data_IF_619783681977
#
_entry.id   IF_619783681977
#
_cell.length_a   1.000
_cell.length_b   1.000
_cell.length_c   1.000
_cell.angle_alpha   90.00
_cell.angle_beta   90.00
_cell.angle_gamma   90.00
#
_symmetry.space_group_name_H-M   'P 1'
#
loop_
_entity.id
_entity.type
_entity.pdbx_description
1 polymer ?
#
# COMPACT_ATOMS: atom_id res chain seq x y z
N UNK A 1 -28.88 -23.23 15.34
CA UNK A 1 -29.11 -23.49 13.80
C UNK A 1 -27.84 -22.48 13.33
N UNK A 2 -26.57 -22.67 12.31
CA UNK A 2 -25.39 -21.67 12.26
C UNK A 2 -25.88 -21.23 12.00
N UNK A 3 -26.32 -19.51 11.48
CA UNK A 3 -26.37 -18.53 10.73
C UNK A 3 -25.41 -18.14 9.18
N UNK A 4 -25.71 -17.55 8.62
CA UNK A 4 -25.07 -17.89 7.09
C UNK A 4 -23.38 -17.42 7.23
N UNK A 5 -23.69 -16.22 7.87
CA UNK A 5 -22.24 -15.69 8.15
C UNK A 5 -21.28 -16.68 8.96
N UNK A 6 -21.59 -17.23 9.98
CA UNK A 6 -21.08 -18.09 10.84
C UNK A 6 -19.98 -19.48 9.78
N UNK A 7 -21.17 -20.01 9.14
CA UNK A 7 -20.83 -20.96 8.51
C UNK A 7 -19.74 -20.38 7.32
N UNK A 8 -19.30 -19.35 6.61
CA UNK A 8 -18.94 -18.67 5.80
C UNK A 8 -17.88 -18.07 6.41
N UNK A 9 -17.61 -18.42 7.98
CA UNK A 9 -16.41 -17.34 8.73
C UNK A 9 -15.53 -18.75 9.16
N UNK A 10 -16.56 -19.62 9.16
CA UNK A 10 -15.94 -21.07 9.35
C UNK A 10 -15.27 -21.74 8.27
N UNK A 11 -15.63 -21.29 7.23
CA UNK A 11 -15.10 -22.04 6.05
C UNK A 11 -13.60 -21.00 5.43
N UNK A 12 -14.06 -19.71 5.80
CA UNK A 12 -12.91 -19.21 5.59
C UNK A 12 -11.86 -19.74 6.16
N UNK A 13 -11.78 -19.79 7.85
CA UNK A 13 -10.76 -20.59 8.40
C UNK A 13 -10.74 -21.84 8.51
N UNK A 14 -11.20 -22.80 7.91
CA UNK A 14 -10.45 -24.11 7.22
C UNK A 14 -10.21 -23.96 6.28
N UNK A 15 -9.30 -22.91 4.82
CA UNK A 15 -8.97 -22.62 4.41
C UNK A 15 -7.82 -22.57 4.75
N UNK A 16 -7.61 -22.01 5.76
CA UNK A 16 -6.18 -21.45 6.49
C UNK A 16 -6.43 -19.80 6.42
N UNK A 17 -7.57 -19.23 6.63
CA UNK A 17 -7.50 -17.67 6.24
C UNK A 17 -7.87 -17.04 7.51
N UNK A 18 -7.08 -16.79 8.33
CA UNK A 18 -7.49 -16.03 9.63
C UNK A 18 -8.54 -14.71 9.44
N UNK A 19 -10.01 -15.23 10.35
CA UNK A 19 -11.18 -14.20 10.57
C UNK A 19 -11.26 -13.31 11.57
N UNK A 20 -11.62 -12.19 11.33
CA UNK A 20 -12.44 -11.37 12.02
C UNK A 20 -13.35 -10.48 11.86
N UNK A 21 -14.34 -10.05 12.91
CA UNK A 21 -15.61 -9.33 12.99
C UNK A 21 -15.30 -7.93 12.26
N UNK A 22 -16.26 -7.84 10.93
CA UNK A 22 -16.05 -6.37 10.42
C UNK A 22 -18.06 -5.90 10.86
N UNK A 23 -17.95 -4.68 11.09
CA UNK A 23 -19.26 -4.00 10.87
C UNK A 23 -20.24 -4.54 10.31
N UNK A 24 -21.44 -5.12 10.73
CA UNK A 24 -23.02 -5.35 9.97
C UNK A 24 -22.92 -4.22 8.94
N UNK A 25 -22.82 -4.83 7.60
CA UNK A 25 -23.52 -4.49 6.46
C UNK A 25 -21.95 -3.37 6.05
N UNK A 26 -20.70 -3.34 6.64
CA UNK A 26 -19.85 -2.50 6.37
C UNK A 26 -18.62 -3.29 6.28
N UNK A 27 -17.50 -2.63 6.04
CA UNK A 27 -16.01 -2.89 5.77
C UNK A 27 -15.48 -3.07 6.78
N UNK A 28 -15.66 -1.76 7.66
CA UNK A 28 -14.85 -1.64 8.90
C UNK A 28 -14.48 -2.62 9.50
N UNK A 29 -13.55 -2.77 10.22
CA UNK A 29 -13.62 -4.01 11.13
C UNK A 29 -14.21 -3.35 12.51
N UNK A 30 -15.09 -4.42 13.48
CA UNK A 30 -15.60 -4.23 14.77
C UNK A 30 -14.66 -4.01 15.92
N UNK A 31 -13.13 -4.16 15.60
CA UNK A 31 -12.47 -4.32 16.47
C UNK A 31 -11.82 -3.69 16.50
N UNK A 32 -10.67 -3.23 17.54
CA UNK A 32 -9.14 -2.62 17.66
C UNK A 32 -8.44 -3.69 17.77
N UNK A 33 -7.04 -3.52 16.74
CA UNK A 33 -6.00 -4.17 16.55
C UNK A 33 -6.54 -5.80 15.96
N UNK A 34 -7.15 -5.59 15.06
CA UNK A 34 -8.23 -6.69 13.96
C UNK A 34 -7.17 -7.41 12.82
N UNK A 35 -5.98 -7.03 13.33
CA UNK A 35 -5.31 -7.96 12.16
C UNK A 35 -4.31 -8.96 13.25
N UNK A 36 -3.80 -8.59 14.68
CA UNK A 36 -3.55 -9.43 15.47
C UNK A 36 -4.75 -10.20 16.36
N UNK A 37 -6.37 -9.67 16.55
CA UNK A 37 -7.44 -10.74 16.63
C UNK A 37 -7.67 -11.78 15.52
N UNK A 38 -7.56 -11.35 14.32
CA UNK A 38 -8.30 -12.71 13.56
C UNK A 38 -7.57 -13.79 13.77
N UNK A 39 -8.43 -15.01 13.76
CA UNK A 39 -8.34 -16.19 14.52
C UNK A 39 -8.80 -17.32 13.11
N UNK A 40 -8.02 -18.57 13.61
CA UNK A 40 -8.35 -19.65 12.83
C UNK A 40 -9.37 -20.46 13.76
N UNK A 41 -9.24 -20.42 15.15
CA UNK A 41 -9.83 -20.57 16.12
C UNK A 41 -11.25 -20.88 15.89
N UNK A 42 -12.39 -22.01 15.58
CA UNK A 42 -13.40 -22.10 15.66
C UNK A 42 -14.23 -21.79 16.84
N UNK A 43 -13.48 -22.03 17.79
CA UNK A 43 -14.52 -21.84 19.14
C UNK A 43 -14.31 -20.29 19.16
N UNK A 44 -13.35 -19.44 18.76
CA UNK A 44 -13.25 -18.40 18.64
C UNK A 44 -14.44 -17.69 17.71
N UNK A 45 -14.44 -18.17 16.66
CA UNK A 45 -15.55 -18.05 15.64
C UNK A 45 -16.54 -17.82 15.97
N UNK A 46 -17.00 -19.16 16.63
CA UNK A 46 -18.83 -19.88 16.91
C UNK A 46 -19.01 -18.28 18.17
N UNK A 47 -17.81 -18.38 19.07
CA UNK A 47 -18.01 -17.26 20.09
C UNK A 47 -18.74 -16.10 19.86
N UNK A 48 -17.56 -15.54 18.65
CA UNK A 48 -17.53 -13.92 18.07
C UNK A 48 -19.23 -13.82 17.52
N UNK A 49 -19.22 -15.02 16.74
CA UNK A 49 -21.08 -14.57 15.18
C UNK A 49 -22.46 -15.08 16.13
N UNK A 50 -22.09 -15.99 17.52
CA UNK A 50 -23.39 -15.78 18.86
C UNK A 50 -23.68 -14.39 18.88
N UNK A 51 -22.91 -13.34 19.26
CA UNK A 51 -22.68 -12.33 19.82
C UNK A 51 -23.34 -11.35 18.75
N UNK A 52 -23.87 -11.42 17.00
CA UNK A 52 -24.21 -10.73 16.35
C UNK A 52 -23.69 -11.12 14.88
N UNK A 53 -24.70 -10.34 13.94
CA UNK A 53 -24.08 -10.92 12.26
C UNK A 53 -23.45 -9.97 11.91
N UNK A 54 -21.91 -10.19 12.43
CA UNK A 54 -20.72 -9.06 12.21
C UNK A 54 -20.78 -9.80 10.38
N UNK A 55 -20.35 -9.40 9.51
CA UNK A 55 -19.41 -9.41 8.64
C UNK A 55 -18.52 -9.88 8.56
N UNK A 56 -17.61 -10.33 7.72
CA UNK A 56 -16.25 -11.60 7.96
C UNK A 56 -15.20 -10.38 6.98
N UNK A 57 -14.07 -10.13 7.84
CA UNK A 57 -12.95 -9.70 7.15
C UNK A 57 -11.78 -11.13 7.48
N UNK A 58 -11.06 -10.76 6.32
CA UNK A 58 -9.86 -11.93 6.31
C UNK A 58 -8.67 -10.75 6.15
N UNK A 59 -8.16 -11.39 7.37
CA UNK A 59 -6.20 -10.66 7.47
C UNK A 59 -5.33 -11.67 6.59
N UNK A 60 -5.48 -10.41 4.95
CA UNK A 60 -4.44 -10.84 3.92
C UNK A 60 -3.47 -11.42 4.52
N UNK A 61 -2.45 -10.56 5.21
CA UNK A 61 -0.97 -10.80 5.40
C UNK A 61 -1.21 -12.24 6.29
N UNK A 62 -1.41 -12.43 6.96
CA UNK A 62 -1.70 -13.70 8.39
C UNK A 62 -2.13 -14.76 7.22
N UNK A 63 -3.10 -14.59 6.23
CA UNK A 63 -3.84 -15.92 5.41
C UNK A 63 -2.71 -16.44 4.39
N UNK A 64 -1.24 -15.46 4.31
CA UNK A 64 0.10 -16.20 3.24
C UNK A 64 -0.80 -15.33 2.27
N UNK A 65 -1.94 -14.19 1.96
CA UNK A 65 -2.69 -14.10 0.45
C UNK A 65 -1.99 -12.68 0.24
N UNK A 66 -1.92 -12.58 -1.79
CA UNK A 66 -1.79 -11.47 -2.04
C UNK A 66 -3.82 -11.42 -2.86
N UNK A 67 -4.28 -10.22 -2.37
CA UNK A 67 -5.27 -10.04 -3.08
C UNK A 67 -5.40 -8.64 -4.15
N UNK A 68 -5.44 -9.35 -5.23
CA UNK A 68 -5.99 -7.56 -6.02
C UNK A 68 -7.03 -7.40 -6.59
N UNK A 69 -7.46 -6.13 -5.75
CA UNK A 69 -8.58 -5.41 -5.97
C UNK A 69 -9.06 -4.56 -7.08
N UNK A 70 -9.94 -5.20 -8.07
CA UNK A 70 -10.24 -4.75 -8.97
C UNK A 70 -11.52 -3.94 -9.16
N UNK A 71 -11.31 -2.55 -9.01
CA UNK A 71 -12.30 -1.92 -8.80
C UNK A 71 -13.24 -1.42 -10.34
N UNK A 72 -14.73 -1.62 -10.20
CA UNK A 72 -15.09 -0.63 -11.55
C UNK A 72 -15.32 1.17 -11.34
N UNK A 73 -15.17 1.70 -12.23
CA UNK A 73 -15.38 3.22 -12.37
C UNK A 73 -17.22 3.26 -12.25
N UNK A 74 -16.95 4.14 -11.42
CA UNK A 74 -18.37 4.74 -11.34
C UNK A 74 -18.91 6.23 -12.24
N UNK A 75 -20.48 6.58 -12.65
CA UNK A 75 -20.58 7.27 -13.09
C UNK A 75 -20.15 8.76 -12.28
N UNK A 76 -20.00 8.87 -11.11
CA UNK A 76 -19.31 10.07 -10.72
C UNK A 76 -17.64 9.85 -10.24
N UNK A 77 -16.77 9.19 -10.32
CA UNK A 77 -15.62 8.75 -10.61
C UNK A 77 -15.31 10.16 -11.13
N UNK A 78 -14.07 10.61 -10.89
CA UNK A 78 -13.04 11.20 -11.85
C UNK A 78 -12.49 10.50 -12.88
N UNK A 79 -12.15 10.85 -13.89
CA UNK A 79 -12.07 9.88 -14.94
C UNK A 79 -10.82 9.66 -15.10
N UNK A 80 -10.29 8.32 -15.65
CA UNK A 80 -8.95 7.82 -15.13
C UNK A 80 -7.78 8.25 -15.55
N UNK A 81 -6.99 8.81 -14.92
CA UNK A 81 -5.72 9.80 -15.18
C UNK A 81 -4.88 8.78 -16.17
N UNK A 82 -3.64 9.58 -16.78
CA UNK A 82 -3.13 9.22 -17.81
C UNK A 82 -1.52 8.25 -16.90
N UNK A 83 -1.22 7.06 -17.20
CA UNK A 83 -1.59 6.97 -18.55
C UNK A 83 -3.02 5.68 -19.07
N UNK A 84 -3.45 6.07 -18.12
CA UNK A 84 -4.68 5.26 -17.71
C UNK A 84 -6.05 5.80 -19.01
N UNK A 85 -6.07 6.97 -19.02
CA UNK A 85 -6.75 7.79 -20.06
C UNK A 85 -6.92 7.20 -21.63
N UNK A 86 -6.32 6.17 -21.93
CA UNK A 86 -6.35 5.63 -22.95
C UNK A 86 -7.72 4.98 -23.33
N UNK A 87 -7.79 4.78 -24.65
CA UNK A 87 -9.32 3.88 -25.58
C UNK A 87 -9.00 2.80 -24.55
N UNK A 88 -9.98 2.08 -24.66
CA UNK A 88 -10.06 0.51 -24.10
C UNK A 88 -9.89 0.09 -22.21
N UNK A 89 -9.21 1.58 -21.63
CA UNK A 89 -9.48 1.34 -20.20
C UNK A 89 -10.76 1.73 -19.75
N UNK A 90 -11.32 1.54 -19.18
CA UNK A 90 -12.55 1.75 -18.37
C UNK A 90 -12.73 1.27 -16.99
N UNK A 91 -12.44 0.01 -16.43
CA UNK A 91 -12.13 -0.84 -15.06
C UNK A 91 -11.04 -1.04 -14.98
N UNK A 92 -10.52 -1.65 -13.31
CA UNK A 92 -8.98 -2.14 -12.88
C UNK A 92 -8.87 -3.07 -13.38
N UNK A 93 -10.42 -3.67 -13.93
CA UNK A 93 -10.11 -5.41 -14.97
C UNK A 93 -8.86 -4.88 -16.18
N UNK A 94 -9.49 -3.79 -17.20
CA UNK A 94 -8.76 -3.51 -18.08
C UNK A 94 -7.18 -3.02 -17.91
N UNK A 95 -7.08 -2.53 -16.99
CA UNK A 95 -5.72 -1.85 -16.07
C UNK A 95 -4.75 -2.68 -16.08
N UNK A 96 -5.46 -4.21 -15.30
CA UNK A 96 -4.84 -5.32 -15.65
C UNK A 96 -4.56 -5.86 -16.39
N UNK A 97 -5.22 -6.30 -17.27
CA UNK A 97 -5.24 -6.65 -18.67
C UNK A 97 -3.79 -5.88 -19.80
N UNK A 98 -3.78 -4.63 -19.75
CA UNK A 98 -2.80 -3.87 -20.33
C UNK A 98 -1.44 -3.85 -19.44
N UNK A 99 -1.44 -4.12 -18.21
CA UNK A 99 -0.07 -4.50 -17.38
C UNK A 99 -0.31 -6.05 -18.45
N UNK A 100 -0.75 -6.78 -18.18
CA UNK A 100 -0.39 -8.47 -18.56
C UNK A 100 -0.17 -8.29 -20.09
N UNK A 101 -0.32 -7.38 -20.62
CA UNK A 101 -0.17 -7.63 -22.51
C UNK A 101 1.47 -6.75 -22.54
N UNK A 102 1.65 -5.79 -21.26
CA UNK A 102 3.04 -4.96 -21.14
C UNK A 102 3.87 -6.13 -21.15
N UNK A 103 3.82 -6.84 -19.85
CA UNK A 103 4.47 -8.20 -19.28
C UNK A 103 4.33 -9.05 -20.32
N UNK A 104 3.87 -9.29 -21.65
CA UNK A 104 3.65 -10.73 -22.20
C UNK A 104 2.93 -11.67 -21.81
N UNK A 105 1.96 -11.50 -21.07
CA UNK A 105 1.44 -12.59 -19.94
C UNK A 105 0.24 -12.21 -20.64
N UNK A 106 -0.73 -13.68 -20.03
CA UNK A 106 -2.39 -13.58 -20.23
C UNK A 106 -2.96 -13.15 -19.08
N UNK A 107 -3.83 -12.22 -18.87
CA UNK A 107 -4.41 -12.11 -17.78
C UNK A 107 -4.96 -12.99 -16.58
N UNK A 108 -4.28 -12.89 -15.10
CA UNK A 108 -4.38 -13.81 -14.16
C UNK A 108 -5.43 -14.30 -13.60
N UNK A 109 -6.36 -14.64 -14.48
CA UNK A 109 -7.81 -14.88 -14.27
C UNK A 109 -8.39 -16.57 -13.37
N UNK A 110 -7.58 -17.26 -13.61
CA UNK A 110 -6.71 -19.17 -13.23
C UNK A 110 -6.71 -18.73 -12.09
N UNK A 111 -7.46 -18.28 -10.63
CA UNK A 111 -7.46 -18.47 -9.51
C UNK A 111 -8.68 -18.34 -8.56
N UNK A 112 -8.55 -18.11 -7.25
CA UNK A 112 -9.57 -18.58 -6.68
C UNK A 112 -10.62 -16.65 -7.15
N UNK A 113 -11.25 -16.70 -7.34
CA UNK A 113 -12.30 -14.95 -7.60
C UNK A 113 -13.61 -15.01 -6.66
N UNK A 114 -13.65 -13.57 -6.70
CA UNK A 114 -14.76 -12.83 -5.71
C UNK A 114 -15.28 -11.82 -6.47
N UNK A 115 -16.24 -11.76 -7.08
CA UNK A 115 -17.13 -10.83 -7.14
C UNK A 115 -17.49 -9.89 -6.59
N UNK A 116 -17.51 -8.56 -6.48
CA UNK A 116 -17.87 -7.45 -5.45
C UNK A 116 -19.17 -6.90 -4.99
N UNK A 117 -20.08 -6.37 -4.12
CA UNK A 117 -21.11 -6.27 -4.34
C UNK A 117 -21.45 -4.75 -5.21
N UNK A 118 -19.70 -3.89 -5.80
CA UNK A 118 -19.58 -3.05 -6.42
C UNK A 118 -19.72 -3.42 -7.65
N UNK A 119 -19.15 -4.92 -8.16
CA UNK A 119 -19.37 -4.91 -9.68
C UNK A 119 -17.84 -4.97 -9.73
N UNK A 120 -16.97 -5.22 -8.95
CA UNK A 120 -15.35 -4.85 -9.02
C UNK A 120 -14.92 -6.94 -8.86
N UNK A 121 -14.11 -7.47 -8.93
CA UNK A 121 -13.40 -8.11 -8.78
C UNK A 121 -12.00 -8.22 -7.55
N UNK A 122 -12.25 -9.40 -6.64
CA UNK A 122 -10.94 -9.74 -6.14
C UNK A 122 -10.69 -11.23 -6.65
N UNK A 123 -8.95 -11.07 -6.80
CA UNK A 123 -8.15 -12.23 -7.02
C UNK A 123 -7.37 -12.47 -6.33
N UNK A 124 -7.47 -13.54 -5.56
CA UNK A 124 -6.31 -13.98 -4.79
C UNK A 124 -5.38 -15.36 -5.02
N UNK A 125 -4.18 -14.70 -4.67
CA UNK A 125 -2.71 -15.36 -5.14
C UNK A 125 -2.26 -15.63 -3.71
N UNK A 126 -1.57 -16.68 -3.73
CA UNK A 126 -0.70 -16.65 -2.43
C UNK A 126 0.37 -16.11 -2.61
N UNK A 127 0.61 -15.38 -1.69
CA UNK A 127 2.04 -14.56 -1.35
C UNK A 127 3.28 -15.37 -1.56
N UNK A 128 4.15 -14.53 -2.55
CA UNK A 128 5.36 -14.96 -3.18
C UNK A 128 6.51 -15.46 -1.64
N UNK A 129 7.14 -16.92 -1.72
CA UNK A 129 8.21 -16.90 -0.58
C UNK A 129 9.45 -15.70 -0.34
N UNK A 130 9.78 -15.45 0.28
CA UNK A 130 10.56 -14.43 0.81
C UNK A 130 10.53 -12.73 0.72
N UNK A 131 9.34 -12.72 -0.01
CA UNK A 131 8.96 -10.96 -0.47
C UNK A 131 7.72 -10.82 0.82
N UNK A 132 8.06 -9.91 1.42
CA UNK A 132 6.82 -9.50 2.41
C UNK A 132 6.63 -7.98 1.17
N UNK A 133 5.18 -8.32 0.60
CA UNK A 133 4.23 -7.19 -0.13
C UNK A 133 3.42 -6.71 0.84
N UNK A 134 2.96 -5.71 0.60
CA UNK A 134 2.19 -4.30 1.78
C UNK A 134 1.01 -4.22 0.70
N UNK A 135 0.22 -3.54 1.28
CA UNK A 135 -0.86 -3.53 0.59
C UNK A 135 -0.68 -2.02 -0.19
N UNK A 136 -0.98 -1.99 -1.44
CA UNK A 136 -0.89 -0.40 -2.56
C UNK A 136 -2.42 0.19 -2.38
N UNK A 137 -2.70 1.55 -2.94
CA UNK A 137 -3.21 2.34 -3.25
C UNK A 137 -3.36 2.65 -4.87
N UNK A 138 -3.86 2.00 -5.76
CA UNK A 138 -3.89 2.42 -6.99
C UNK A 138 -3.43 3.78 -7.29
N UNK A 139 -4.66 4.04 -7.06
CA UNK A 139 -5.44 6.16 -7.23
C UNK A 139 -3.83 6.80 -6.33
N UNK A 140 -3.29 5.91 -5.84
CA UNK A 140 -2.26 6.89 -4.98
C UNK A 140 -0.93 7.02 -5.51
N UNK A 141 -0.58 5.91 -6.99
CA UNK A 141 0.81 5.83 -7.55
C UNK A 141 1.83 4.64 -6.90
N UNK A 142 1.28 4.14 -5.81
CA UNK A 142 1.78 3.06 -4.74
C UNK A 142 1.42 1.47 -5.46
N UNK A 143 0.34 1.55 -6.16
CA UNK A 143 -0.54 0.21 -6.87
C UNK A 143 -0.01 -0.09 -8.16
N UNK A 144 -0.86 -1.19 -8.74
CA UNK A 144 -0.83 -1.55 -10.13
C UNK A 144 -0.78 -0.50 -11.59
N UNK A 145 -1.65 0.74 -10.76
CA UNK A 145 -2.72 1.47 -11.59
C UNK A 145 -4.03 2.14 -10.61
N UNK A 146 -4.47 2.54 -11.99
CA UNK A 146 -5.96 3.41 -11.43
C UNK A 146 -6.96 1.98 -11.30
N UNK A 147 -7.95 2.13 -9.97
CA UNK A 147 -8.79 0.86 -9.81
C UNK A 147 -7.55 -0.01 -9.54
N UNK A 148 -7.08 -0.20 -9.49
CA UNK A 148 -6.22 -1.41 -9.47
C UNK A 148 -5.50 -1.78 -7.88
N UNK A 149 -6.01 -1.76 -7.16
CA UNK A 149 -5.03 -2.29 -5.53
C UNK A 149 -5.02 -3.48 -4.89
N UNK A 150 -4.00 -3.31 -4.10
CA UNK A 150 -3.74 -4.88 -3.50
C UNK A 150 -3.89 -4.57 -2.15
N UNK A 151 -4.24 -6.11 -1.45
CA UNK A 151 -4.43 -6.19 -0.15
C UNK A 151 -3.33 -7.33 0.09
N UNK A 152 -2.24 -6.75 1.13
CA UNK A 152 -1.51 -8.03 1.82
C UNK A 152 -1.23 -7.83 3.25
N UNK A 153 0.28 -7.81 3.49
CA UNK A 153 0.59 -7.36 4.77
C UNK A 153 0.02 -5.87 5.42
N UNK A 154 -0.70 -6.10 6.97
CA UNK A 154 -1.07 -4.94 7.09
C UNK A 154 -2.76 -4.81 6.18
N UNK A 155 -3.09 -5.48 5.36
CA UNK A 155 -4.30 -5.16 4.77
C UNK A 155 -5.28 -6.35 5.38
N UNK A 156 -6.76 -5.90 4.92
CA UNK A 156 -7.80 -7.25 4.58
C UNK A 156 -8.81 -7.35 3.54
N UNK A 157 -9.47 -7.92 3.71
CA UNK A 157 -10.66 -8.26 2.25
C UNK A 157 -11.90 -8.37 3.50
N UNK A 158 -13.26 -7.86 2.88
CA UNK A 158 -14.46 -8.93 3.15
C UNK A 158 -14.34 -10.05 2.64
N UNK A 159 -14.59 -11.31 3.46
CA UNK A 159 -14.77 -12.39 2.62
C UNK A 159 -16.50 -12.58 1.69
N UNK A 160 -16.82 -13.67 0.82
CA UNK A 160 -17.98 -14.01 0.54
C UNK A 160 -18.65 -14.75 2.19
N UNK A 161 -19.70 -14.68 1.98
CA UNK A 161 -21.03 -14.42 3.30
C UNK A 161 -21.05 -13.69 3.79
N UNK A 162 -19.77 -12.11 3.59
CA UNK A 162 -20.59 -10.91 4.13
C UNK A 162 -21.95 -10.51 3.19
N UNK A 163 -22.43 -9.01 3.73
CA UNK A 163 -23.00 -8.35 3.11
C UNK A 163 -22.93 -6.65 2.67
N UNK A 164 -22.35 -6.22 2.09
CA UNK A 164 -22.92 -4.77 2.05
C UNK A 164 -23.68 -4.09 1.49
N UNK A 165 -24.20 -2.98 1.86
CA UNK A 165 -25.79 -2.59 1.99
C UNK A 165 -26.95 -3.43 1.46
N UNK A 166 -27.15 -4.71 1.59
CA UNK A 166 -27.57 -5.94 1.52
C UNK A 166 -27.07 -6.66 0.49
N UNK A 167 -25.92 -6.72 -0.26
CA UNK A 167 -25.68 -7.12 -1.79
C UNK A 167 -24.55 -8.00 -1.18
N UNK A 168 -25.02 -9.31 -1.93
CA UNK A 168 -23.60 -10.14 -1.47
C UNK A 168 -22.36 -10.05 -1.77
N UNK A 169 -21.25 -10.76 -1.89
CA UNK A 169 -20.48 -11.21 -2.50
C UNK A 169 -20.61 -12.72 -3.78
N UNK A 170 -20.00 -12.58 -4.86
CA UNK A 170 -19.91 -13.69 -5.51
C UNK A 170 -18.58 -14.71 -5.49
N UNK A 171 -18.89 -15.42 -5.37
CA UNK A 171 -17.57 -16.85 -5.40
C UNK A 171 -17.58 -17.45 -7.15
N UNK A 172 -16.43 -17.24 -7.47
CA UNK A 172 -16.38 -17.98 -8.23
C UNK A 172 -15.09 -19.26 -8.28
N UNK A 173 -15.36 -20.14 -7.89
CA UNK A 173 -14.21 -21.33 -7.41
C UNK A 173 -13.08 -21.66 -7.91
N UNK A 174 -12.04 -21.34 -7.76
CA UNK A 174 -10.89 -22.22 -7.80
C UNK A 174 -10.01 -22.59 -7.22
N UNK A 175 -8.58 -22.96 -7.22
CA UNK A 175 -7.16 -23.11 -6.26
C UNK A 175 -7.33 -21.64 -6.28
N UNK A 176 -6.22 -21.31 -5.01
CA UNK A 176 -5.61 -20.08 -5.16
C UNK A 176 -3.99 -20.04 -5.76
N UNK A 177 -3.88 -19.41 -7.26
CA UNK A 177 -3.00 -19.76 -7.74
C UNK A 177 -1.98 -18.74 -6.99
N UNK A 178 -0.29 -19.19 -7.31
CA UNK A 178 0.92 -18.35 -6.83
C UNK A 178 0.67 -16.86 -7.52
N UNK A 179 0.97 -15.81 -6.79
CA UNK A 179 1.12 -14.58 -7.63
C UNK A 179 1.96 -14.76 -9.29
N UNK A 180 1.46 -14.40 -9.92
CA UNK A 180 2.57 -14.37 -10.91
C UNK A 180 3.62 -13.42 -10.48
N UNK A 181 5.46 -13.94 -11.32
CA UNK A 181 6.54 -12.87 -10.97
C UNK A 181 6.34 -11.67 -11.69
N UNK A 182 5.36 -11.37 -12.59
CA UNK A 182 5.51 -10.08 -13.24
C UNK A 182 4.40 -9.70 -12.34
N UNK A 183 3.78 -9.85 -11.23
CA UNK A 183 3.08 -8.86 -10.49
C UNK A 183 3.84 -8.81 -9.69
N UNK A 184 4.43 -9.62 -9.14
CA UNK A 184 5.64 -9.73 -7.80
C UNK A 184 6.67 -9.11 -8.52
N UNK A 185 7.31 -8.88 -8.89
CA UNK A 185 8.08 -7.11 -9.95
C UNK A 185 7.69 -6.18 -9.45
N UNK A 186 6.32 -5.87 -10.31
CA UNK A 186 5.58 -4.80 -10.62
C UNK A 186 5.65 -4.03 -8.60
N UNK A 187 4.38 -4.67 -8.00
CA UNK A 187 4.27 -4.79 -6.51
C UNK A 187 5.75 -4.29 -5.63
N UNK A 188 6.93 -5.04 -6.11
CA UNK A 188 8.09 -4.75 -5.40
C UNK A 188 8.97 -3.57 -4.95
N UNK A 189 8.75 -3.00 -4.03
CA UNK A 189 9.30 -1.88 -4.36
C UNK A 189 11.07 -1.59 -4.81
N UNK A 190 11.05 -0.49 -6.24
CA UNK A 190 12.36 -0.65 -6.45
C UNK A 190 13.87 -0.13 -5.35
N UNK A 191 14.45 -1.41 -5.33
CA UNK A 191 15.17 -0.63 -4.12
C UNK A 191 15.77 0.91 -4.49
N UNK A 192 15.96 1.83 -3.46
CA UNK A 192 16.36 3.12 -3.57
C UNK A 192 17.61 2.76 -3.72
N UNK A 193 18.12 3.48 -5.26
CA UNK A 193 19.60 3.55 -5.51
C UNK A 193 20.37 3.40 -3.84
N UNK A 194 20.99 2.80 -3.94
CA UNK A 194 22.26 3.00 -2.36
C UNK A 194 22.70 4.32 -2.64
N UNK A 195 22.78 5.39 -2.19
CA UNK A 195 23.16 6.00 -2.31
C UNK A 195 24.59 6.17 -1.65
N UNK A 196 26.06 6.42 -2.31
CA UNK A 196 27.50 5.87 -2.01
C UNK A 196 27.72 5.72 -0.66
N UNK A 197 27.80 4.76 0.10
CA UNK A 197 27.74 4.50 1.48
C UNK A 197 29.62 4.99 1.76
N UNK A 198 30.23 5.02 0.84
CA UNK A 198 31.77 6.07 1.42
C UNK A 198 31.18 7.22 1.74
N UNK A 199 32.53 7.62 3.09
CA UNK A 199 32.48 8.99 3.24
C UNK A 199 33.42 9.38 1.86
N UNK A 200 32.44 10.49 1.60
CA UNK A 200 33.17 11.43 0.91
C UNK A 200 34.25 12.38 1.63
N UNK A 201 35.27 12.12 0.91
CA UNK A 201 36.52 13.10 2.22
C UNK A 201 36.32 14.54 1.38
N UNK A 202 36.16 14.95 2.40
CA UNK A 202 35.93 16.81 2.06
C UNK A 202 37.16 16.64 2.40
N UNK A 203 38.35 17.53 1.29
CA UNK A 203 39.39 18.37 1.93
C UNK A 203 39.12 19.74 2.83
N UNK A 204 39.93 19.63 4.00
CA UNK A 204 39.36 20.76 4.74
C UNK A 204 39.46 21.61 4.62
N UNK A 205 38.18 22.81 5.42
CA UNK A 205 37.56 24.07 5.23
C UNK A 205 36.40 23.95 4.97
N UNK A 206 35.82 24.81 6.58
CA UNK A 206 34.38 25.13 7.11
C UNK A 206 33.57 25.35 5.29
N UNK A 207 33.87 26.02 4.98
CA UNK A 207 33.15 26.41 3.49
C UNK A 207 32.70 25.40 2.69
N UNK A 208 33.57 24.65 2.73
CA UNK A 208 33.12 22.99 2.13
C UNK A 208 32.16 22.25 2.31
N UNK A 209 32.65 21.95 3.33
CA UNK A 209 30.97 21.52 4.06
C UNK A 209 30.04 22.26 4.68
N UNK A 210 29.81 23.38 4.60
CA UNK A 210 29.15 24.04 4.24
C UNK A 210 27.96 24.17 3.01
N UNK A 211 28.58 24.47 2.11
CA UNK A 211 28.52 24.07 0.69
C UNK A 211 27.94 22.84 0.39
N UNK A 212 28.44 21.55 1.10
CA UNK A 212 27.91 20.46 0.35
C UNK A 212 26.64 20.07 1.10
N UNK A 213 26.78 20.54 2.14
CA UNK A 213 24.91 20.57 3.35
C UNK A 213 24.40 21.48 1.97
N UNK A 214 24.40 22.62 2.37
CA UNK A 214 23.29 23.36 1.50
C UNK A 214 22.94 22.93 0.31
N UNK A 215 23.99 22.44 -0.61
CA UNK A 215 23.76 21.40 -1.95
C UNK A 215 22.56 20.56 -2.03
N UNK A 216 23.13 19.66 -0.88
CA UNK A 216 22.11 18.09 -0.41
C UNK A 216 20.58 18.80 -0.09
N UNK A 217 20.72 19.86 0.96
CA UNK A 217 19.30 20.05 0.97
C UNK A 217 18.51 20.81 -0.44
N UNK A 218 19.18 21.64 -0.80
CA UNK A 218 18.63 22.59 -1.98
C UNK A 218 18.38 21.34 -2.98
N UNK A 219 18.52 20.34 -3.24
CA UNK A 219 18.44 19.33 -4.07
C UNK A 219 17.07 18.54 -3.77
N UNK A 220 17.15 18.44 -2.41
CA UNK A 220 15.71 17.70 -1.89
C UNK A 220 15.01 18.62 -1.63
N UNK A 221 15.13 19.87 -1.60
CA UNK A 221 13.95 20.78 -1.41
C UNK A 221 13.66 20.97 -3.22
N UNK A 222 14.18 21.03 -4.15
CA UNK A 222 13.67 20.85 -5.23
C UNK A 222 13.37 20.07 -5.83
N UNK A 223 13.72 18.55 -5.61
CA UNK A 223 12.54 17.63 -5.77
C UNK A 223 11.46 17.30 -5.30
N UNK A 224 11.19 18.35 -3.95
CA UNK A 224 9.67 18.18 -3.27
C UNK A 224 8.98 18.89 -3.80
N UNK A 225 9.53 20.32 -4.23
CA UNK A 225 9.11 20.89 -4.77
C UNK A 225 8.51 21.16 -6.52
N UNK A 226 8.91 20.37 -6.77
CA UNK A 226 9.03 20.09 -8.28
C UNK A 226 8.25 19.13 -8.57
N UNK A 227 7.89 18.09 -7.79
CA UNK A 227 6.94 17.08 -7.74
C UNK A 227 5.55 16.94 -8.87
N UNK A 228 5.24 16.06 -9.27
CA UNK A 228 3.93 16.30 -10.08
C UNK A 228 2.95 15.50 -9.23
N UNK A 229 1.99 15.61 -10.33
CA UNK A 229 0.83 14.79 -9.56
C UNK A 229 1.01 13.35 -9.30
N UNK A 230 0.54 12.43 -8.54
CA UNK A 230 0.95 11.16 -7.88
C UNK A 230 2.49 10.79 -7.65
N UNK A 231 3.27 11.82 -7.85
CA UNK A 231 5.11 11.88 -7.13
C UNK A 231 4.51 12.57 -6.00
N UNK A 232 4.10 13.00 -5.68
CA UNK A 232 4.29 14.36 -4.45
C UNK A 232 4.91 13.95 -3.34
N UNK A 233 3.45 12.92 -2.50
CA UNK A 233 4.26 12.39 -1.57
C UNK A 233 5.94 11.08 -1.48
N UNK A 234 5.62 10.82 -2.60
CA UNK A 234 6.74 10.04 -2.76
C UNK A 234 8.60 10.80 -3.13
N UNK A 235 8.07 11.83 -3.28
CA UNK A 235 9.26 12.81 -3.60
C UNK A 235 9.25 13.20 -2.15
N UNK A 236 8.62 13.64 -1.37
CA UNK A 236 8.63 13.93 -0.09
C UNK A 236 9.30 12.68 1.05
N UNK A 237 8.92 11.31 0.60
CA UNK A 237 9.34 10.53 1.19
C UNK A 237 11.05 10.21 0.95
N UNK A 238 11.23 10.21 -0.07
CA UNK A 238 12.66 10.52 -1.07
C UNK A 238 13.52 11.01 -0.41
N UNK A 239 13.12 12.48 -0.13
CA UNK A 239 13.37 13.48 0.05
C UNK A 239 14.45 13.12 2.31
N UNK A 240 13.35 13.22 2.78
CA UNK A 240 13.27 12.61 4.15
C UNK A 240 13.71 11.29 4.45
N UNK A 241 14.23 10.54 3.55
CA UNK A 241 14.93 9.30 3.41
C UNK A 241 16.72 9.87 3.74
N UNK A 242 16.44 10.53 2.30
CA UNK A 242 17.91 10.93 2.09
C UNK A 242 18.69 11.97 3.02
N UNK A 243 17.62 13.01 3.65
CA UNK A 243 18.38 13.70 4.53
C UNK A 243 18.35 12.92 6.09
N UNK A 244 17.65 11.91 6.36
CA UNK A 244 17.73 11.28 7.23
C UNK A 244 18.81 10.78 7.55
N UNK A 245 19.51 10.16 6.57
CA UNK A 245 21.08 9.60 6.26
C UNK A 245 21.92 10.54 7.12
N UNK A 246 22.17 11.89 6.72
CA UNK A 246 23.05 12.52 7.10
C UNK A 246 22.31 13.13 8.74
N UNK A 247 21.14 13.40 9.09
CA UNK A 247 20.80 13.85 10.50
C UNK A 247 21.55 12.36 11.11
N UNK A 248 21.14 10.98 11.07
CA UNK A 248 21.79 9.99 11.72
C UNK A 248 23.66 9.82 11.40
N UNK A 249 24.07 10.25 10.69
CA UNK A 249 25.33 10.58 10.57
C UNK A 249 26.11 12.06 11.33
N UNK A 250 24.99 12.76 12.17
CA UNK A 250 25.34 14.09 12.52
C UNK A 250 26.07 15.48 12.15
N UNK A 251 25.57 15.42 10.81
CA UNK A 251 25.52 16.37 9.69
C UNK A 251 24.70 17.54 9.89
N UNK A 252 23.06 16.76 10.06
CA UNK A 252 22.16 18.03 10.48
C UNK A 252 21.31 17.41 11.58
N UNK A 253 20.67 18.08 12.24
CA UNK A 253 19.42 18.16 12.64
C UNK A 253 18.00 17.40 12.42
N UNK A 254 17.21 16.37 12.79
CA UNK A 254 16.38 16.29 12.40
C UNK A 254 15.17 17.49 12.51
N UNK A 255 15.18 18.81 13.09
CA UNK A 255 14.58 19.67 13.59
C UNK A 255 14.56 20.61 12.24
N UNK A 256 15.90 20.65 12.07
CA UNK A 256 16.04 21.52 10.45
C UNK A 256 15.65 21.53 9.64
N UNK A 257 16.14 19.63 9.69
CA UNK A 257 15.48 18.68 8.31
C UNK A 257 13.44 19.02 7.97
N UNK A 258 13.04 18.72 9.37
CA UNK A 258 11.63 18.68 9.28
C UNK A 258 11.01 19.51 8.75
N UNK A 259 11.60 20.86 9.66
CA UNK A 259 10.93 22.15 8.99
C UNK A 259 11.58 22.64 7.75
N UNK A 260 12.39 22.41 7.14
CA UNK A 260 12.48 22.40 5.73
C UNK A 260 11.68 21.81 4.56
N UNK A 261 11.63 20.71 5.16
CA UNK A 261 10.52 19.45 4.20
C UNK A 261 9.25 20.27 4.24
N UNK A 262 8.73 20.17 5.37
CA UNK A 262 7.39 20.87 5.47
C UNK A 262 7.18 22.22 5.19
N UNK A 263 8.55 23.42 4.61
CA UNK A 263 8.12 23.99 4.01
C UNK A 263 8.51 24.40 2.34
N UNK A 264 8.68 23.16 1.65
CA UNK A 264 9.14 23.01 0.47
C UNK A 264 7.68 22.06 0.24
N UNK A 265 7.28 20.92 0.97
CA UNK A 265 5.62 20.76 0.94
C UNK A 265 4.49 21.60 0.73
N UNK A 266 4.96 22.84 1.36
CA UNK A 266 3.46 23.90 1.62
C UNK A 266 3.05 24.08 0.25
N UNK A 267 3.22 24.55 -1.00
CA UNK A 267 2.77 24.42 -1.84
C UNK A 267 2.05 23.08 -2.57
N UNK A 268 2.62 21.99 -2.30
CA UNK A 268 1.71 20.50 -2.45
C UNK A 268 0.12 21.03 -0.78
N UNK A 269 0.70 21.28 -0.17
CA UNK A 269 -0.39 21.34 0.97
C UNK A 269 -1.56 22.15 0.84
N UNK A 270 -1.13 23.58 0.03
CA UNK A 270 -2.11 24.98 -0.20
C UNK A 270 -3.00 24.41 -1.30
N UNK A 271 -2.55 22.98 -2.24
CA UNK A 271 -3.28 23.10 -3.15
C UNK A 271 -4.20 21.65 -3.00
N UNK A 272 -4.23 21.24 -1.55
CA UNK A 272 -4.47 20.13 -1.11
C UNK A 272 -4.32 18.83 -1.77
N UNK A 273 -2.98 18.29 -2.15
CA UNK A 273 -2.50 17.22 -2.49
C UNK A 273 -2.89 16.24 -1.70
N UNK A 274 -1.86 16.73 -0.28
CA UNK A 274 -2.30 15.63 0.76
C UNK A 274 -2.33 16.75 2.20
N UNK A 275 -2.43 16.32 3.09
CA UNK A 275 -2.92 16.93 4.69
C UNK A 275 -1.36 16.80 5.19
N UNK A 276 -1.23 17.98 6.33
CA UNK A 276 -0.75 18.17 6.86
C UNK A 276 -0.19 16.85 7.61
N UNK A 277 -1.09 16.32 8.05
CA UNK A 277 -0.69 15.04 9.05
C UNK A 277 -0.07 14.40 7.86
N UNK A 278 -0.54 13.81 6.91
CA UNK A 278 -0.10 12.85 5.93
C UNK A 278 1.22 12.76 5.58
N UNK A 279 1.94 14.83 5.29
CA UNK A 279 3.43 15.09 5.57
C UNK A 279 4.25 14.93 6.40
N UNK A 280 3.59 15.40 7.54
CA UNK A 280 4.45 14.98 8.94
C UNK A 280 4.90 13.34 8.86
N UNK A 281 3.57 12.52 8.73
CA UNK A 281 3.82 10.79 8.91
C UNK A 281 4.79 10.50 7.77
N UNK A 282 4.73 11.12 6.66
CA UNK A 282 5.77 10.92 5.46
C UNK A 282 7.29 11.21 5.53
N UNK A 283 7.61 12.62 6.34
CA UNK A 283 8.34 13.11 6.98
C UNK A 283 8.97 12.12 7.80
N UNK A 284 8.35 11.84 9.02
CA UNK A 284 8.52 10.89 9.63
C UNK A 284 9.47 9.13 9.58
N UNK A 285 8.49 9.05 8.58
CA UNK A 285 8.57 7.62 7.88
C UNK A 285 10.23 7.60 7.25
N UNK A 286 10.38 8.97 6.26
CA UNK A 286 11.31 9.02 5.61
C UNK A 286 12.78 8.73 6.59
N UNK A 287 12.31 10.23 7.43
CA UNK A 287 13.59 10.19 8.22
C UNK A 287 14.13 8.70 9.35
N UNK A 288 13.51 8.07 9.47
CA UNK A 288 13.27 6.88 10.15
C UNK A 288 14.39 5.59 9.29
N UNK A 289 13.60 5.79 8.38
CA UNK A 289 14.32 4.76 6.85
C UNK A 289 15.68 5.30 6.43
N UNK A 290 15.48 6.41 6.72
CA UNK A 290 17.20 7.08 6.46
C UNK A 290 18.32 7.15 6.97
N UNK A 291 17.43 7.18 8.95
CA UNK A 291 18.36 6.81 9.84
C UNK A 291 19.02 4.87 9.85
N UNK A 292 18.69 4.29 9.04
CA UNK A 292 18.99 2.99 8.95
C UNK A 292 20.32 2.47 8.26
N UNK A 293 20.90 3.55 7.20
CA UNK A 293 21.85 4.21 6.61
C UNK A 293 22.63 5.09 6.86
N UNK A 294 23.01 5.81 7.85
CA UNK A 294 24.13 6.65 8.41
C UNK A 294 24.91 7.38 7.45
N UNK A 295 25.16 8.26 7.13
CA UNK A 295 25.91 8.97 6.25
C UNK A 295 27.08 10.26 6.66
N UNK A 296 28.15 9.67 7.25
CA UNK A 296 28.99 10.68 7.69
C UNK A 296 29.40 11.57 6.92
N UNK A 297 29.61 12.92 7.08
CA UNK A 297 30.42 13.86 6.50
C UNK A 297 31.42 14.42 7.44
N UNK A 298 32.89 14.20 6.70
CA UNK A 298 34.04 14.29 7.24
C UNK A 298 34.03 16.10 7.36
N UNK A 299 35.03 16.04 8.66
CA UNK A 299 35.14 17.14 9.13
C UNK A 299 37.02 17.72 7.74
#
# INVERSE_FOLDING_TARGET
>A
MSTPMLSAALAAAARGWPVFPMVPGGKAPAVKNWEARATLDPDRIRRCWSAGPYNIGIATGPAGLVVVDLDTAKPDDDPAPPPWNTPGIAEGLDVLAALAEQAGHPVPLDTYLVGTPSGGLHLYFTAPAGVRLRCTAGERGNGLGWKVDTRAWGGCVAAPGSLIDGRPYTVHPAPVAPLPDWLTTLLTPKPIPAAPAAPIPLRHGSDRRDRYLNNAIAAEVARVEGATSGERNRALYVAACALGQLVAGGALTETEVRATLLRAAAGHLAVGAYSAHTAEGTITSGLRAGARRPRQVAA
#
